data_IF_759085428457
#
_entry.id   IF_759085428457
#
_cell.length_a   1.000
_cell.length_b   1.000
_cell.length_c   1.000
_cell.angle_alpha   90.00
_cell.angle_beta   90.00
_cell.angle_gamma   90.00
#
_symmetry.space_group_name_H-M   'P 1'
#
loop_
_entity.id
_entity.type
_entity.pdbx_description
1 polymer ?
#
# COMPACT_ATOMS: atom_id res chain seq x y z
N UNK A 1 1.53 -15.72 -21.27
CA UNK A 1 0.52 -15.13 -21.95
C UNK A 1 0.26 -15.73 -23.30
N UNK A 2 1.29 -15.10 -24.29
CA UNK A 2 1.53 -16.13 -25.81
C UNK A 2 1.54 -17.94 -25.86
N UNK A 3 1.75 -18.18 -24.64
CA UNK A 3 2.13 -19.39 -24.07
C UNK A 3 0.61 -20.10 -24.38
N UNK A 4 -0.40 -19.57 -23.92
CA UNK A 4 -1.90 -19.89 -24.18
C UNK A 4 -2.42 -20.12 -25.30
N UNK A 5 -1.79 -19.13 -26.25
CA UNK A 5 -2.54 -19.05 -27.32
C UNK A 5 -1.73 -19.76 -28.43
N UNK A 6 -0.26 -20.03 -28.24
CA UNK A 6 0.43 -20.91 -29.13
C UNK A 6 0.11 -22.89 -29.00
N UNK A 7 0.08 -22.83 -27.95
CA UNK A 7 -0.21 -24.25 -27.44
C UNK A 7 -2.11 -24.62 -27.93
N UNK A 8 -2.82 -23.79 -28.26
CA UNK A 8 -4.13 -23.99 -28.67
C UNK A 8 -4.80 -24.13 -29.41
N UNK A 9 -4.00 -23.22 -30.51
CA UNK A 9 -4.57 -23.01 -31.71
C UNK A 9 -3.80 -24.02 -32.91
N UNK A 10 -5.07 -24.57 -34.08
CA UNK A 10 -4.52 -25.65 -34.85
C UNK A 10 -3.83 -24.48 -35.70
N UNK A 11 -2.67 -25.23 -36.11
CA UNK A 11 -1.76 -24.84 -37.39
C UNK A 11 -3.06 -24.09 -38.57
N UNK A 12 -2.68 -22.90 -38.71
CA UNK A 12 -3.57 -22.01 -40.24
C UNK A 12 -4.29 -21.59 -39.00
N UNK A 13 -4.94 -21.25 -37.93
CA UNK A 13 -5.78 -20.47 -37.61
C UNK A 13 -5.40 -18.87 -37.49
N UNK A 14 -6.48 -17.97 -38.16
CA UNK A 14 -6.79 -17.03 -38.69
C UNK A 14 -7.48 -16.23 -37.49
N UNK A 15 -6.49 -15.81 -36.71
CA UNK A 15 -6.89 -14.92 -35.45
C UNK A 15 -7.80 -13.52 -35.92
N UNK A 16 -7.70 -12.83 -37.15
CA UNK A 16 -8.43 -11.66 -37.66
C UNK A 16 -9.40 -11.94 -38.45
N UNK A 17 -10.14 -13.12 -38.74
CA UNK A 17 -11.34 -13.23 -39.29
C UNK A 17 -12.34 -12.48 -38.30
N UNK A 18 -12.95 -11.44 -39.15
CA UNK A 18 -14.25 -10.57 -38.47
C UNK A 18 -15.70 -11.47 -39.15
N UNK A 19 -16.58 -11.18 -38.78
CA UNK A 19 -18.26 -11.27 -38.82
C UNK A 19 -18.79 -10.53 -39.73
N UNK A 20 -20.16 -10.79 -40.10
CA UNK A 20 -20.90 -9.42 -41.02
C UNK A 20 -20.57 -8.42 -40.61
N UNK A 21 -20.50 -8.17 -38.90
CA UNK A 21 -20.61 -6.99 -38.53
C UNK A 21 -19.62 -6.45 -37.77
N UNK A 22 -18.59 -6.84 -38.55
CA UNK A 22 -17.29 -6.30 -38.55
C UNK A 22 -16.10 -6.62 -37.14
N UNK A 23 -16.92 -7.43 -36.45
CA UNK A 23 -16.30 -8.25 -35.22
C UNK A 23 -15.18 -9.06 -35.50
N UNK A 24 -13.92 -9.24 -34.70
CA UNK A 24 -13.46 -10.29 -34.50
C UNK A 24 -13.87 -11.83 -34.31
N UNK A 25 -13.78 -12.85 -34.92
CA UNK A 25 -14.47 -13.76 -34.94
C UNK A 25 -13.33 -14.97 -34.52
N UNK A 26 -13.18 -16.20 -33.75
CA UNK A 26 -12.28 -17.46 -34.00
C UNK A 26 -12.89 -18.35 -34.92
N UNK A 27 -12.75 -18.40 -36.14
CA UNK A 27 -13.34 -19.48 -37.16
C UNK A 27 -12.42 -20.73 -36.81
N UNK A 28 -12.42 -21.96 -36.27
CA UNK A 28 -11.89 -22.91 -36.16
C UNK A 28 -12.62 -23.93 -34.94
N UNK A 29 -13.01 -25.03 -35.57
CA UNK A 29 -13.71 -25.86 -35.09
C UNK A 29 -13.38 -26.63 -33.58
N UNK A 30 -11.69 -26.36 -33.38
CA UNK A 30 -10.81 -27.22 -32.06
C UNK A 30 -11.84 -26.81 -30.73
N UNK A 31 -11.70 -27.94 -30.27
CA UNK A 31 -12.33 -27.37 -28.54
C UNK A 31 -11.50 -26.91 -27.92
N UNK A 32 -10.77 -26.73 -27.82
CA UNK A 32 -9.49 -25.17 -27.29
C UNK A 32 -9.57 -24.00 -27.69
N UNK A 33 -10.81 -23.62 -28.30
CA UNK A 33 -10.76 -22.00 -28.91
C UNK A 33 -12.07 -21.63 -29.06
N UNK A 34 -13.20 -22.40 -28.04
CA UNK A 34 -13.98 -21.83 -28.05
C UNK A 34 -14.25 -21.48 -26.82
N UNK A 35 -14.66 -19.91 -26.64
CA UNK A 35 -14.79 -19.29 -25.27
C UNK A 35 -15.54 -20.54 -24.17
N UNK A 36 -15.60 -20.94 -23.16
CA UNK A 36 -16.03 -21.61 -22.58
C UNK A 36 -16.79 -21.13 -21.82
N UNK A 37 -18.37 -21.49 -21.67
CA UNK A 37 -19.30 -21.03 -21.31
C UNK A 37 -19.57 -19.81 -20.23
N UNK A 38 -18.49 -18.86 -19.88
CA UNK A 38 -18.36 -17.96 -19.00
C UNK A 38 -17.75 -16.73 -20.11
N UNK A 39 -17.74 -16.95 -21.67
CA UNK A 39 -17.90 -16.20 -22.61
C UNK A 39 -16.46 -15.36 -22.45
N UNK A 40 -15.27 -15.38 -21.83
CA UNK A 40 -14.14 -15.28 -21.68
C UNK A 40 -13.53 -15.60 -23.13
N UNK A 41 -13.71 -15.01 -24.02
CA UNK A 41 -13.38 -15.34 -25.72
C UNK A 41 -11.85 -15.52 -25.66
N UNK A 42 -11.04 -15.71 -26.84
CA UNK A 42 -9.44 -16.00 -26.58
C UNK A 42 -8.99 -14.54 -26.35
N UNK A 43 -7.51 -14.48 -25.89
CA UNK A 43 -7.01 -13.14 -25.49
C UNK A 43 -7.08 -11.95 -26.51
N UNK A 44 -6.90 -12.19 -28.05
CA UNK A 44 -7.60 -11.67 -29.10
C UNK A 44 -8.53 -10.60 -29.30
N UNK A 45 -9.37 -11.76 -29.18
CA UNK A 45 -10.87 -11.32 -29.18
C UNK A 45 -11.37 -10.78 -28.09
N UNK A 46 -10.83 -10.49 -26.62
CA UNK A 46 -11.08 -9.84 -25.61
C UNK A 46 -10.68 -8.68 -25.97
N UNK A 47 -9.11 -8.61 -26.42
CA UNK A 47 -8.62 -6.96 -26.78
C UNK A 47 -9.29 -6.32 -27.92
N UNK A 48 -9.80 -6.82 -28.18
CA UNK A 48 -10.97 -5.99 -29.91
C UNK A 48 -11.97 -5.82 -29.43
N UNK A 49 -12.32 -6.23 -28.18
CA UNK A 49 -14.04 -5.62 -27.71
C UNK A 49 -14.20 -5.75 -26.67
N UNK A 50 -12.86 -5.59 -25.49
CA UNK A 50 -12.94 -5.02 -24.56
C UNK A 50 -11.76 -4.22 -24.49
N UNK A 51 -12.25 -2.75 -23.59
CA UNK A 51 -11.22 -1.73 -23.91
C UNK A 51 -10.78 -1.53 -22.43
N UNK A 52 -9.63 -1.51 -21.75
CA UNK A 52 -9.67 -0.74 -20.36
C UNK A 52 -8.55 0.41 -19.98
N UNK A 53 -8.66 1.27 -20.15
CA UNK A 53 -7.78 2.71 -20.06
C UNK A 53 -7.46 2.87 -18.37
N UNK A 54 -6.41 3.22 -18.11
CA UNK A 54 -6.41 3.57 -16.84
C UNK A 54 -5.28 5.09 -17.35
N UNK A 55 -5.58 6.27 -16.26
CA UNK A 55 -4.57 7.24 -16.72
C UNK A 55 -4.62 8.01 -14.63
N UNK A 56 -3.81 8.60 -15.16
CA UNK A 56 -3.50 8.60 -13.31
C UNK A 56 -2.39 10.43 -13.65
N UNK A 57 -2.39 10.98 -12.34
CA UNK A 57 -1.72 12.31 -12.56
C UNK A 57 -1.28 11.80 -11.13
N UNK A 58 0.16 12.29 -10.75
CA UNK A 58 0.62 12.20 -9.12
C UNK A 58 1.36 13.63 -9.00
N UNK A 59 1.55 14.34 -7.93
CA UNK A 59 2.09 15.52 -7.48
C UNK A 59 2.96 15.07 -6.38
N UNK A 60 3.63 15.14 -6.01
CA UNK A 60 4.93 14.78 -4.79
C UNK A 60 5.53 16.13 -4.94
N UNK A 61 5.94 16.59 -3.71
CA UNK A 61 6.62 17.78 -3.18
C UNK A 61 7.23 17.33 -1.54
N UNK A 62 8.15 17.91 -1.23
CA UNK A 62 9.09 17.51 0.26
C UNK A 62 9.88 18.66 0.30
N UNK A 63 10.08 19.10 1.15
CA UNK A 63 10.48 20.39 1.87
C UNK A 63 11.52 19.80 3.26
N UNK A 64 12.98 20.14 2.91
CA UNK A 64 13.30 19.73 4.47
C UNK A 64 14.45 20.89 4.47
N UNK A 65 14.21 21.11 5.92
CA UNK A 65 14.86 22.43 6.00
C UNK A 65 15.81 21.82 7.23
N UNK A 66 17.16 22.44 7.45
CA UNK A 66 17.97 22.02 8.56
C UNK A 66 18.66 23.19 9.16
N UNK A 67 18.62 23.15 10.48
CA UNK A 67 18.88 24.66 10.55
C UNK A 67 20.08 23.98 11.92
N UNK A 68 21.41 24.12 11.85
CA UNK A 68 22.29 24.21 12.91
C UNK A 68 23.27 25.21 13.48
N UNK A 69 22.93 25.64 14.94
CA UNK A 69 22.99 27.02 15.16
C UNK A 69 24.30 26.99 15.66
N UNK A 70 25.13 24.97 16.06
CA UNK A 70 26.60 24.92 16.73
C UNK A 70 26.78 23.38 16.61
N UNK A 71 27.88 23.33 16.45
CA UNK A 71 28.35 21.68 16.28
C UNK A 71 27.46 21.06 17.26
N UNK A 72 26.88 21.37 18.43
CA UNK A 72 26.44 20.35 19.10
C UNK A 72 24.84 20.41 19.38
N UNK A 73 24.53 20.94 18.17
CA UNK A 73 22.44 21.13 18.37
C UNK A 73 22.32 21.27 16.74
N UNK A 74 21.39 20.29 16.15
CA UNK A 74 21.16 20.13 14.96
C UNK A 74 19.63 20.42 15.13
N UNK A 75 18.87 20.71 14.21
CA UNK A 75 17.18 20.79 13.94
C UNK A 75 16.69 20.56 12.71
N UNK A 76 15.62 19.90 12.27
CA UNK A 76 15.18 19.25 11.12
C UNK A 76 13.72 19.53 11.27
N UNK A 77 13.28 20.06 10.01
CA UNK A 77 11.79 20.00 9.58
C UNK A 77 11.91 19.26 8.55
N UNK A 78 11.08 18.09 8.26
CA UNK A 78 10.46 18.06 6.81
C UNK A 78 8.99 17.91 6.85
N UNK A 79 8.37 17.69 5.92
CA UNK A 79 7.40 18.21 4.88
C UNK A 79 6.88 17.45 3.79
N UNK A 80 6.58 16.65 3.73
CA UNK A 80 5.98 16.30 2.45
C UNK A 80 4.36 15.93 1.89
N UNK A 81 3.81 16.17 0.83
CA UNK A 81 3.50 16.24 0.19
C UNK A 81 2.92 15.03 -0.84
N UNK A 82 2.28 14.20 -1.22
CA UNK A 82 1.39 13.35 -1.95
C UNK A 82 0.37 13.27 -2.41
N UNK A 83 0.38 13.41 -3.64
CA UNK A 83 -1.59 13.85 -4.40
C UNK A 83 -1.31 12.81 -5.52
N UNK A 84 -2.56 11.91 -5.50
CA UNK A 84 -2.40 10.98 -6.58
C UNK A 84 -3.85 10.93 -7.17
N UNK A 85 -4.28 11.45 -8.29
CA UNK A 85 -5.92 11.18 -8.98
C UNK A 85 -5.70 9.91 -9.77
N UNK A 86 -6.05 8.94 -9.56
CA UNK A 86 -6.18 8.19 -11.26
C UNK A 86 -7.99 7.83 -11.52
N UNK A 87 -8.26 7.80 -12.79
CA UNK A 87 -9.36 7.63 -13.45
C UNK A 87 -9.36 6.09 -14.57
N UNK A 88 -9.61 5.33 -14.08
CA UNK A 88 -9.86 3.80 -14.97
C UNK A 88 -11.04 4.12 -15.52
N UNK A 89 -11.13 3.82 -16.61
CA UNK A 89 -12.76 3.40 -17.63
C UNK A 89 -12.23 2.07 -18.32
N UNK A 90 -13.28 1.55 -18.15
CA UNK A 90 -13.33 0.25 -19.09
C UNK A 90 -14.53 -0.38 -19.59
N UNK A 91 -14.72 -0.81 -20.84
CA UNK A 91 -16.24 -0.45 -21.63
C UNK A 91 -15.96 -2.53 -22.38
N UNK A 92 -16.62 -2.88 -22.44
CA UNK A 92 -16.72 -4.17 -23.25
C UNK A 92 -18.25 -3.54 -24.34
N UNK A 93 -17.78 -4.11 -25.78
CA UNK A 93 -18.63 -3.54 -26.67
C UNK A 93 -19.98 -4.35 -26.76
N UNK A 94 -20.97 -3.80 -27.54
CA UNK A 94 -22.05 -4.42 -27.72
C UNK A 94 -22.02 -5.03 -28.72
N UNK A 95 -22.28 -6.70 -28.33
CA UNK A 95 -22.12 -7.53 -29.52
C UNK A 95 -21.54 -8.05 -29.65
N UNK A 96 -20.39 -8.22 -29.06
CA UNK A 96 -18.90 -8.95 -28.25
C UNK A 96 -18.53 -9.93 -28.48
N UNK A 97 -19.45 -10.84 -28.15
CA UNK A 97 -20.09 -12.18 -27.85
C UNK A 97 -20.39 -13.08 -29.33
N UNK A 98 -19.92 -14.06 -29.72
CA UNK A 98 -20.58 -14.54 -30.62
C UNK A 98 -21.37 -16.61 -30.31
N UNK A 99 -21.07 -16.65 -29.50
CA UNK A 99 -20.98 -18.25 -28.69
C UNK A 99 -22.57 -18.07 -28.09
N UNK A 100 -23.65 -17.71 -29.03
CA UNK A 100 -24.67 -18.09 -28.64
C UNK A 100 -25.32 -17.93 -27.05
N UNK A 101 -24.74 -16.54 -26.79
CA UNK A 101 -25.29 -15.85 -25.47
C UNK A 101 -26.46 -14.99 -25.81
N UNK A 102 -27.18 -15.13 -24.59
CA UNK A 102 -28.61 -14.04 -24.57
C UNK A 102 -28.46 -12.60 -25.07
N UNK A 103 -29.17 -12.15 -25.91
CA UNK A 103 -29.15 -10.72 -25.95
C UNK A 103 -28.53 -10.20 -25.20
N UNK A 104 -29.77 -10.25 -24.16
CA UNK A 104 -29.45 -9.80 -22.97
C UNK A 104 -27.95 -9.30 -22.32
N UNK A 105 -27.20 -10.91 -22.55
CA UNK A 105 -25.95 -10.90 -21.68
C UNK A 105 -24.74 -10.14 -22.49
N UNK A 106 -25.55 -10.06 -24.04
CA UNK A 106 -24.17 -9.13 -24.86
C UNK A 106 -24.30 -7.92 -25.73
N UNK A 107 -24.97 -6.71 -24.67
CA UNK A 107 -25.25 -5.65 -24.93
C UNK A 107 -24.44 -4.55 -24.58
N UNK A 108 -23.09 -4.97 -23.86
CA UNK A 108 -22.16 -4.70 -23.30
C UNK A 108 -21.94 -3.74 -21.92
N UNK A 109 -21.05 -3.68 -21.74
CA UNK A 109 -21.10 -2.89 -20.12
C UNK A 109 -20.01 -1.78 -20.63
N UNK A 110 -19.95 -0.82 -19.22
CA UNK A 110 -19.15 0.16 -18.61
C UNK A 110 -18.52 0.17 -17.63
N UNK A 111 -17.51 0.60 -17.07
CA UNK A 111 -17.08 1.00 -15.63
C UNK A 111 -16.13 1.73 -15.57
N UNK A 112 -16.94 2.76 -14.96
CA UNK A 112 -15.66 4.21 -15.09
C UNK A 112 -15.25 4.15 -13.15
N UNK A 113 -14.13 4.22 -12.38
CA UNK A 113 -13.96 4.52 -11.68
C UNK A 113 -12.47 5.62 -11.47
N UNK A 114 -12.61 6.61 -10.14
CA UNK A 114 -11.83 7.97 -10.03
C UNK A 114 -11.73 7.65 -8.58
N UNK A 115 -10.81 7.33 -8.32
CA UNK A 115 -9.65 7.26 -6.93
C UNK A 115 -8.72 8.02 -6.48
N UNK A 116 -9.08 9.10 -5.47
CA UNK A 116 -7.97 10.11 -5.33
C UNK A 116 -7.50 9.53 -4.04
N UNK A 117 -6.04 10.21 -3.95
CA UNK A 117 -4.72 9.73 -2.82
C UNK A 117 -4.10 10.78 -1.92
N UNK A 118 -4.18 11.06 -1.22
CA UNK A 118 -3.39 12.47 -0.48
C UNK A 118 -2.88 11.38 0.74
N UNK A 119 -1.59 11.57 0.68
CA UNK A 119 -0.15 11.56 1.53
C UNK A 119 0.52 12.55 2.24
N UNK A 120 0.19 13.10 3.60
CA UNK A 120 1.01 13.92 3.90
C UNK A 120 1.80 13.36 5.28
N UNK A 121 3.18 13.48 5.04
CA UNK A 121 3.83 13.54 6.33
C UNK A 121 4.46 15.09 6.66
N UNK A 122 4.37 14.81 8.01
CA UNK A 122 5.34 15.79 8.83
C UNK A 122 6.38 16.03 10.40
N UNK A 123 7.40 16.04 9.98
CA UNK A 123 8.32 15.56 10.88
C UNK A 123 9.13 16.49 11.47
N UNK A 124 9.29 17.08 13.04
CA UNK A 124 10.14 17.78 13.51
C UNK A 124 11.25 16.95 13.90
N UNK A 125 12.40 17.10 14.26
CA UNK A 125 13.60 16.55 14.99
C UNK A 125 14.49 17.91 15.25
N UNK A 126 14.75 17.32 16.70
CA UNK A 126 16.07 17.80 17.40
C UNK A 126 17.35 16.95 17.49
N UNK A 127 18.71 17.13 17.80
CA UNK A 127 19.77 16.64 17.99
C UNK A 127 20.75 16.80 18.67
N UNK A 128 21.12 17.31 19.65
CA UNK A 128 22.51 17.23 20.43
C UNK A 128 23.40 15.90 20.82
N UNK A 129 24.33 16.70 20.36
CA UNK A 129 25.74 15.85 20.76
C UNK A 129 26.75 16.94 21.64
N UNK A 130 27.01 16.10 22.29
CA UNK A 130 27.81 16.69 23.11
C UNK A 130 29.41 15.72 23.88
N UNK A 131 30.49 16.11 23.89
CA UNK A 131 31.61 15.05 24.32
C UNK A 131 31.55 15.33 25.62
N UNK A 132 31.34 14.53 26.83
CA UNK A 132 31.00 15.08 27.90
C UNK A 132 32.13 15.30 28.94
N UNK A 133 33.57 13.96 28.38
CA UNK A 133 34.51 13.92 29.09
C UNK A 133 35.82 14.00 27.57
N UNK A 134 36.81 13.60 27.75
CA UNK A 134 37.78 12.95 26.70
C UNK A 134 37.33 11.22 26.66
N UNK A 135 36.66 10.87 27.41
CA UNK A 135 36.41 9.54 27.10
C UNK A 135 35.26 8.89 26.70
N UNK A 136 34.39 10.33 26.94
CA UNK A 136 32.69 10.09 27.00
C UNK A 136 31.44 10.76 25.90
N UNK A 137 31.21 10.06 24.73
CA UNK A 137 30.29 11.16 24.22
C UNK A 137 28.94 10.86 24.17
N UNK A 138 28.00 11.70 24.17
CA UNK A 138 26.20 11.70 24.29
C UNK A 138 25.78 12.31 23.05
N UNK A 139 24.51 11.66 22.55
CA UNK A 139 24.20 12.02 21.89
C UNK A 139 22.65 11.79 22.25
N UNK A 140 21.50 13.01 22.17
CA UNK A 140 20.42 12.41 22.02
C UNK A 140 19.21 13.47 21.04
N UNK A 141 18.46 12.84 20.30
CA UNK A 141 17.23 13.09 19.82
C UNK A 141 15.91 13.03 20.04
N UNK A 142 15.00 13.95 19.48
CA UNK A 142 13.88 14.18 19.57
C UNK A 142 13.37 14.25 18.64
N UNK A 143 12.39 13.58 18.37
CA UNK A 143 11.32 14.03 16.59
C UNK A 143 9.85 13.52 17.34
N UNK A 144 9.34 14.71 16.66
CA UNK A 144 7.88 14.32 16.54
C UNK A 144 7.39 14.22 15.15
N UNK A 145 6.79 13.76 14.85
CA UNK A 145 6.08 12.85 13.60
C UNK A 145 4.62 12.94 13.36
N UNK A 146 3.68 13.03 12.25
CA UNK A 146 2.08 13.26 12.05
C UNK A 146 2.16 12.89 10.69
N UNK A 147 1.33 11.82 10.16
CA UNK A 147 0.95 11.24 9.06
C UNK A 147 -0.34 11.33 8.89
N UNK A 148 -0.87 12.04 7.79
CA UNK A 148 -2.02 11.35 7.45
C UNK A 148 -2.08 11.28 5.57
N UNK A 149 -3.04 9.91 6.12
CA UNK A 149 -3.28 9.13 4.56
C UNK A 149 -5.18 9.51 4.41
N UNK A 150 -5.33 10.02 3.36
CA UNK A 150 -6.63 10.04 2.52
C UNK A 150 -6.68 9.76 1.54
N UNK A 151 -8.00 8.62 1.30
CA UNK A 151 -8.54 8.12 0.54
C UNK A 151 -10.13 7.97 -0.11
N UNK A 152 -10.23 8.79 -1.05
CA UNK A 152 -11.56 8.78 -1.63
C UNK A 152 -12.10 7.77 -3.32
N UNK A 153 -12.40 6.84 -3.56
CA UNK A 153 -12.65 6.14 -4.60
C UNK A 153 -14.26 6.57 -5.27
N UNK A 154 -14.83 6.55 -6.11
CA UNK A 154 -15.79 6.72 -6.28
C UNK A 154 -15.97 5.37 -7.79
N UNK A 155 -17.21 4.64 -8.09
CA UNK A 155 -17.18 4.48 -8.91
C UNK A 155 -18.80 4.10 -10.07
N UNK A 156 -19.01 4.03 -11.11
CA UNK A 156 -20.05 3.95 -11.50
C UNK A 156 -20.02 2.76 -12.44
N UNK A 157 -20.82 1.54 -12.32
CA UNK A 157 -21.14 0.77 -13.87
C UNK A 157 -22.27 0.97 -14.35
N UNK A 158 -22.82 0.44 -15.75
CA UNK A 158 -23.58 0.11 -16.48
C UNK A 158 -23.76 -0.83 -17.57
N UNK A 159 -24.73 -1.58 -18.03
CA UNK A 159 -25.16 -2.47 -18.89
C UNK A 159 -25.75 -1.75 -20.00
N UNK A 160 -25.90 -2.43 -20.87
CA UNK A 160 -26.72 -2.62 -22.50
C UNK A 160 -27.02 -1.10 -22.67
N UNK A 161 -25.87 -1.49 -24.05
CA UNK A 161 -26.02 -0.20 -24.58
C UNK A 161 -27.13 0.28 -25.42
N UNK A 162 -27.68 1.17 -25.24
CA UNK A 162 -29.07 1.78 -26.83
C UNK A 162 -28.53 1.60 -27.93
N UNK A 163 -27.09 2.75 -27.90
CA UNK A 163 -26.71 2.46 -29.55
C UNK A 163 -24.94 2.22 -29.50
N UNK A 164 -25.08 1.25 -30.28
CA UNK A 164 -23.55 0.81 -30.63
C UNK A 164 -22.87 1.94 -30.86
N UNK A 165 -21.31 1.39 -30.33
CA UNK A 165 -19.97 2.42 -30.89
C UNK A 165 -19.98 3.61 -30.19
N UNK A 166 -21.22 4.22 -29.26
CA UNK A 166 -21.25 4.83 -27.54
C UNK A 166 -21.02 4.59 -26.42
N UNK A 167 -19.32 5.00 -25.59
CA UNK A 167 -19.40 4.14 -24.91
C UNK A 167 -19.15 5.19 -23.36
N UNK A 168 -20.87 5.60 -23.69
CA UNK A 168 -20.98 6.36 -22.54
C UNK A 168 -21.85 5.96 -21.18
N UNK A 169 -21.64 6.17 -19.87
CA UNK A 169 -22.79 5.17 -18.90
C UNK A 169 -23.88 5.93 -19.11
N UNK A 170 -24.12 7.10 -19.57
CA UNK A 170 -25.47 7.14 -20.08
C UNK A 170 -25.97 7.08 -21.30
N UNK A 171 -25.42 5.91 -22.05
CA UNK A 171 -25.80 4.95 -23.39
C UNK A 171 -26.29 3.58 -22.61
N UNK A 172 -26.46 3.18 -21.03
CA UNK A 172 -26.42 2.21 -20.63
C UNK A 172 -28.06 2.60 -19.84
N UNK A 173 -28.64 0.99 -20.16
CA UNK A 173 -30.14 1.37 -20.00
C UNK A 173 -30.30 0.45 -18.44
N UNK A 174 -29.47 -0.72 -18.12
CA UNK A 174 -29.70 -1.63 -17.11
C UNK A 174 -28.27 -1.78 -16.31
N UNK A 175 -28.81 -2.49 -15.21
CA UNK A 175 -27.78 -2.81 -14.19
C UNK A 175 -26.58 -2.07 -13.85
N UNK A 176 -27.45 -0.77 -13.16
CA UNK A 176 -26.76 0.54 -12.71
C UNK A 176 -25.85 -0.10 -11.37
N UNK A 177 -24.93 0.15 -11.42
CA UNK A 177 -23.90 0.26 -9.68
C UNK A 177 -23.97 1.50 -9.66
N UNK A 178 -23.51 1.83 -8.34
CA UNK A 178 -22.49 2.81 -8.12
C UNK A 178 -22.05 2.53 -6.70
N UNK A 179 -20.79 3.41 -6.66
CA UNK A 179 -20.16 2.75 -5.15
C UNK A 179 -18.92 3.83 -4.87
N UNK A 180 -19.16 4.90 -3.89
CA UNK A 180 -18.24 5.15 -3.11
C UNK A 180 -17.29 4.98 -1.76
N UNK A 181 -16.17 5.50 -1.33
CA UNK A 181 -15.62 5.09 -0.08
C UNK A 181 -14.68 5.80 -0.01
N UNK A 182 -14.28 6.04 1.31
CA UNK A 182 -13.57 7.23 1.77
C UNK A 182 -12.81 6.78 2.64
N UNK A 183 -11.58 6.77 3.61
CA UNK A 183 -10.67 6.43 4.90
C UNK A 183 -9.86 7.70 4.78
N UNK A 184 -9.74 7.52 5.98
CA UNK A 184 -8.66 8.90 6.82
C UNK A 184 -8.51 8.17 8.09
N UNK A 185 -6.48 7.94 7.67
CA UNK A 185 -5.99 7.64 8.63
C UNK A 185 -4.69 8.60 9.40
N UNK A 186 -4.97 8.85 10.32
CA UNK A 186 -4.23 9.76 11.09
C UNK A 186 -3.16 8.99 12.42
N UNK A 187 -1.81 9.17 11.80
CA UNK A 187 -1.05 8.69 12.90
C UNK A 187 -0.25 9.72 13.48
N UNK A 188 0.05 9.90 14.70
CA UNK A 188 1.34 10.76 15.41
C UNK A 188 1.83 10.12 16.45
N UNK A 189 3.07 10.56 16.51
CA UNK A 189 4.01 9.82 17.91
C UNK A 189 5.51 10.97 17.77
N UNK A 190 6.05 10.67 18.94
CA UNK A 190 7.05 11.42 19.53
C UNK A 190 8.19 10.24 19.78
N UNK A 191 9.69 10.38 19.34
CA UNK A 191 10.29 9.64 19.59
C UNK A 191 11.63 10.08 20.49
N UNK A 192 11.91 9.83 21.36
CA UNK A 192 13.08 9.94 22.52
C UNK A 192 14.36 9.20 22.36
N UNK A 193 15.62 9.87 21.55
CA UNK A 193 16.64 8.75 21.81
C UNK A 193 17.85 9.33 22.15
N UNK A 194 18.68 8.24 22.85
CA UNK A 194 19.97 8.56 23.78
C UNK A 194 20.45 7.38 23.14
N UNK A 195 22.01 8.29 22.78
CA UNK A 195 23.44 6.98 22.56
C UNK A 195 24.35 7.24 23.08
N UNK A 196 24.82 6.80 23.69
CA UNK A 196 26.29 6.58 24.79
C UNK A 196 27.60 5.56 24.62
N UNK A 197 28.56 6.55 24.16
CA UNK A 197 30.09 6.40 23.54
C UNK A 197 31.02 5.91 24.94
N UNK A 198 31.50 4.73 25.58
CA UNK A 198 32.28 5.19 26.48
C UNK A 198 33.90 4.47 25.81
N UNK A 199 34.86 5.30 25.85
CA UNK A 199 35.92 4.89 25.49
C UNK A 199 36.11 4.12 24.34
N UNK A 200 35.02 4.58 22.69
CA UNK A 200 34.75 3.29 21.92
C UNK A 200 34.28 2.04 22.20
N UNK A 201 34.52 1.55 23.19
CA UNK A 201 34.65 0.13 23.88
C UNK A 201 32.91 -0.22 24.51
N UNK A 202 32.28 0.36 24.96
CA UNK A 202 30.90 0.56 25.30
C UNK A 202 30.19 0.93 24.81
N UNK A 203 29.31 0.95 24.16
CA UNK A 203 28.02 1.61 23.21
C UNK A 203 26.84 0.99 24.10
N UNK A 204 25.63 2.28 24.54
CA UNK A 204 24.71 1.79 24.83
C UNK A 204 23.67 3.04 23.66
N UNK A 205 22.75 2.17 23.72
CA UNK A 205 21.69 2.84 22.74
C UNK A 205 20.07 2.46 22.96
N UNK A 206 19.59 3.55 23.63
CA UNK A 206 18.14 3.27 23.83
C UNK A 206 17.07 4.04 23.04
N UNK A 207 16.10 3.69 22.76
CA UNK A 207 14.96 4.69 22.07
C UNK A 207 13.30 4.55 22.62
N UNK A 208 12.71 5.46 22.31
CA UNK A 208 11.65 5.11 23.66
C UNK A 208 10.46 6.03 22.33
N UNK A 209 9.77 5.52 22.06
CA UNK A 209 8.58 5.60 20.75
C UNK A 209 6.95 5.93 21.76
N UNK A 210 6.15 6.81 21.63
CA UNK A 210 4.86 7.19 22.19
C UNK A 210 4.37 7.49 20.55
N UNK A 211 3.53 6.17 20.07
CA UNK A 211 2.72 6.37 19.18
C UNK A 211 1.08 6.18 19.14
N UNK A 212 0.50 7.38 18.63
CA UNK A 212 -0.93 6.91 18.66
C UNK A 212 -1.59 7.13 16.91
N UNK A 213 -2.14 6.26 16.76
CA UNK A 213 -3.39 5.91 15.63
C UNK A 213 -4.56 6.01 15.60
N UNK A 214 -5.18 6.78 14.86
CA UNK A 214 -6.54 6.52 14.21
C UNK A 214 -7.22 5.08 14.02
N UNK A 215 -6.39 4.00 13.90
CA UNK A 215 -6.92 2.89 13.74
C UNK A 215 -7.48 2.13 15.15
N UNK A 216 -7.33 2.35 15.84
CA UNK A 216 -7.53 2.10 17.04
C UNK A 216 -8.46 2.28 17.72
N UNK A 217 -9.33 2.18 18.62
CA UNK A 217 -10.81 2.51 19.57
C UNK A 217 -10.07 3.95 20.06
N UNK A 218 -11.10 4.19 20.74
CA UNK A 218 -10.56 6.10 21.06
C UNK A 218 -9.71 5.72 22.44
N UNK A 219 -9.92 4.70 23.26
CA UNK A 219 -9.30 4.88 24.55
C UNK A 219 -7.84 4.02 24.19
N UNK A 220 -7.61 3.50 23.38
CA UNK A 220 -6.22 2.83 22.91
C UNK A 220 -5.56 2.98 21.84
N UNK A 221 -5.87 4.21 21.55
CA UNK A 221 -4.98 5.12 20.08
C UNK A 221 -3.59 5.10 20.17
N UNK A 222 -2.95 5.15 21.68
CA UNK A 222 -1.83 5.31 22.39
C UNK A 222 -1.11 4.15 23.16
N UNK A 223 0.05 3.77 22.49
CA UNK A 223 0.90 2.86 22.83
C UNK A 223 2.59 3.48 22.90
N UNK A 224 3.45 2.67 23.74
CA UNK A 224 4.81 2.80 24.43
C UNK A 224 5.29 1.77 23.59
N UNK A 225 6.36 2.18 22.70
CA UNK A 225 7.33 0.58 22.40
C UNK A 225 8.96 1.29 23.04
N UNK A 226 9.93 0.54 22.75
CA UNK A 226 11.01 1.10 22.81
C UNK A 226 11.84 -0.13 22.26
N UNK A 227 13.25 0.25 22.35
CA UNK A 227 14.49 0.11 21.97
C UNK A 227 15.50 0.35 22.88
N UNK A 228 16.44 -1.13 23.86
CA UNK A 228 18.03 -1.12 23.59
C UNK A 228 18.86 -1.62 23.87
N UNK A 229 19.59 -1.25 23.18
CA UNK A 229 20.55 -2.01 22.75
C UNK A 229 22.52 -2.02 23.10
N UNK A 230 23.31 -2.62 23.43
CA UNK A 230 24.14 -2.49 23.97
C UNK A 230 25.35 -3.36 23.13
N UNK A 231 26.65 -3.31 23.20
CA UNK A 231 27.73 -3.16 22.02
C UNK A 231 29.04 -3.23 22.85
N UNK A 232 29.48 -4.14 23.29
CA UNK A 232 30.99 -4.22 23.95
C UNK A 232 31.98 -4.97 22.94
N UNK A 233 32.96 -3.49 22.59
CA UNK A 233 34.65 -4.04 21.16
C UNK A 233 35.88 -4.46 22.67
N UNK A 234 35.29 -6.18 22.97
CA UNK A 234 36.51 -6.72 23.37
C UNK A 234 37.72 -6.56 22.63
N UNK A 235 37.63 -6.72 21.56
CA UNK A 235 38.98 -6.38 20.66
C UNK A 235 39.67 -4.77 21.13
N UNK A 236 39.12 -3.98 21.93
CA UNK A 236 39.81 -2.26 22.53
C UNK A 236 40.31 -3.00 23.85
N UNK A 237 39.87 -4.44 24.57
CA UNK A 237 40.32 -4.29 26.02
C UNK A 237 41.40 -4.97 26.45
N UNK A 238 42.43 -4.10 26.90
CA UNK A 238 44.11 -4.61 27.83
C UNK A 238 44.12 -6.01 27.43
N UNK A 239 43.21 -6.73 28.11
CA UNK A 239 43.30 -8.32 28.14
C UNK A 239 43.04 -9.29 27.34
N UNK A 240 42.81 -8.57 25.70
CA UNK A 240 42.24 -8.75 24.45
C UNK A 240 43.51 -9.24 23.63
N UNK A 241 43.76 -10.56 23.50
CA UNK A 241 45.63 -10.86 22.88
C UNK A 241 44.98 -12.02 21.77
N UNK A 242 44.08 -12.00 21.08
CA UNK A 242 44.30 -13.25 19.80
C UNK A 242 44.49 -13.18 18.71
N UNK A 243 45.98 -13.32 18.23
CA UNK A 243 46.42 -13.44 16.94
C UNK A 243 45.16 -13.45 16.08
N UNK A 244 45.28 -12.79 14.94
CA UNK A 244 44.46 -12.62 13.65
C UNK A 244 42.90 -11.94 13.61
N UNK A 245 42.78 -11.66 14.87
CA UNK A 245 41.25 -11.06 15.44
C UNK A 245 41.82 -9.64 15.53
N UNK A 246 40.81 -8.82 14.69
CA UNK A 246 41.20 -7.76 14.59
C UNK A 246 40.38 -6.31 15.04
N UNK A 247 39.09 -7.10 15.41
CA UNK A 247 37.82 -6.38 15.61
C UNK A 247 37.18 -7.58 16.29
N UNK A 248 36.36 -7.42 17.55
CA UNK A 248 35.59 -8.50 17.98
C UNK A 248 34.66 -6.97 18.98
N UNK A 249 33.55 -7.83 18.70
CA UNK A 249 32.32 -7.29 19.71
C UNK A 249 31.20 -8.33 20.04
N UNK A 250 30.67 -7.84 21.14
CA UNK A 250 29.30 -8.62 21.81
C UNK A 250 28.38 -7.59 21.51
N UNK A 251 27.42 -7.96 21.28
CA UNK A 251 26.20 -6.86 20.96
C UNK A 251 24.69 -7.65 21.53
N UNK A 252 23.92 -7.18 22.19
CA UNK A 252 22.42 -7.34 22.82
C UNK A 252 21.53 -6.32 22.43
N UNK A 253 20.58 -6.93 21.79
CA UNK A 253 19.71 -5.41 22.25
C UNK A 253 17.80 -6.41 22.31
N UNK A 254 17.47 -5.78 23.06
CA UNK A 254 15.68 -5.71 23.13
C UNK A 254 15.17 -4.67 22.36
N UNK A 255 13.78 -5.01 21.67
CA UNK A 255 13.28 -4.21 21.51
C UNK A 255 11.43 -4.48 20.87
N UNK A 256 10.65 -3.55 21.22
CA UNK A 256 9.32 -3.73 20.99
C UNK A 256 8.71 -2.81 19.66
N UNK A 257 7.82 -3.73 19.31
CA UNK A 257 7.14 -3.16 17.59
C UNK A 257 5.35 -3.67 17.88
N UNK A 258 4.51 -2.84 17.28
CA UNK A 258 3.15 -2.74 17.42
C UNK A 258 3.29 -2.94 15.40
N UNK A 259 1.97 -3.86 15.71
CA UNK A 259 1.18 -3.88 14.70
C UNK A 259 -0.11 -3.11 14.35
N UNK A 260 -0.68 -2.12 13.11
CA UNK A 260 -1.63 -1.46 12.93
C UNK A 260 -2.91 -2.94 12.50
N UNK A 261 -4.37 -2.78 13.39
CA UNK A 261 -5.40 -3.33 12.49
C UNK A 261 -5.87 -2.83 11.27
N UNK A 262 -6.57 -3.49 10.31
CA UNK A 262 -7.41 -3.04 9.25
C UNK A 262 -8.49 -1.62 9.91
N UNK A 263 -8.36 -0.67 8.86
CA UNK A 263 -9.14 0.38 8.82
C UNK A 263 -10.79 0.44 9.48
N UNK A 264 -11.59 -0.80 8.94
CA UNK A 264 -12.85 -1.36 9.94
C UNK A 264 -12.71 -2.17 10.72
N UNK A 265 -11.08 -2.18 11.57
CA UNK A 265 -11.58 -3.23 12.62
C UNK A 265 -11.94 -2.61 13.88
N UNK A 266 -12.35 -1.34 14.22
CA UNK A 266 -12.43 -1.10 15.20
C UNK A 266 -14.39 -0.59 15.00
N UNK A 267 -14.48 -0.24 14.18
CA UNK A 267 -16.14 -0.41 13.56
C UNK A 267 -17.15 -1.58 13.33
N UNK A 268 -18.56 -1.12 13.67
CA UNK A 268 -19.26 -2.11 12.96
C UNK A 268 -19.48 -1.68 11.87
N UNK A 269 -19.74 -2.35 11.01
CA UNK A 269 -20.12 -2.58 9.42
C UNK A 269 -21.55 -3.18 9.15
N UNK A 270 -21.72 -2.68 7.98
CA UNK A 270 -22.96 -3.11 7.58
C UNK A 270 -23.37 -3.39 5.76
N UNK A 271 -23.54 -4.63 5.49
CA UNK A 271 -23.69 -5.08 4.23
C UNK A 271 -24.94 -3.71 4.00
N UNK A 272 -25.27 -3.24 3.37
CA UNK A 272 -26.95 -2.84 1.89
C UNK A 272 -27.10 -3.04 0.72
N UNK A 273 -28.05 -3.59 0.81
CA UNK A 273 -28.83 -3.58 -0.46
C UNK A 273 -29.93 -3.11 -1.02
N UNK A 274 -30.89 -3.22 -1.91
CA UNK A 274 -32.06 -2.28 -1.93
C UNK A 274 -33.50 -3.58 -0.93
N UNK A 275 -32.84 -4.46 -0.90
CA UNK A 275 -33.42 -5.40 0.38
C UNK A 275 -33.33 -5.06 1.59
N UNK A 276 -32.85 -4.17 1.77
CA UNK A 276 -32.12 -4.11 3.42
C UNK A 276 -30.81 -4.26 3.38
N UNK A 277 -30.52 -4.18 5.13
CA UNK A 277 -29.16 -4.31 5.37
C UNK A 277 -29.31 -5.65 6.42
N UNK A 278 -27.77 -6.42 6.45
CA UNK A 278 -27.66 -6.82 7.24
C UNK A 278 -25.97 -6.42 7.81
N UNK A 279 -25.69 -6.86 9.00
CA UNK A 279 -24.44 -6.67 9.93
C UNK A 279 -23.14 -7.42 9.30
N UNK A 280 -22.13 -6.63 8.50
CA UNK A 280 -21.34 -7.37 8.06
C UNK A 280 -20.30 -7.90 9.11
N UNK A 281 -19.29 -6.89 9.98
CA UNK A 281 -19.01 -7.14 10.91
C UNK A 281 -18.98 -6.28 12.09
N UNK A 282 -19.16 -7.74 13.30
CA UNK A 282 -18.99 -6.40 14.89
C UNK A 282 -17.94 -6.04 14.96
N UNK A 283 -17.41 -4.38 14.88
CA UNK A 283 -16.44 -4.05 15.22
C UNK A 283 -15.86 -4.00 16.78
N UNK A 284 -14.74 -3.78 17.11
CA UNK A 284 -13.87 -3.81 18.41
C UNK A 284 -13.49 -2.53 18.85
N UNK A 285 -14.44 -1.72 19.56
CA UNK A 285 -13.93 -0.39 19.96
C UNK A 285 -12.81 -0.49 20.88
N UNK A 286 -12.88 -1.44 21.31
CA UNK A 286 -11.50 -1.84 22.57
C UNK A 286 -10.27 -2.28 21.44
N UNK A 287 -10.20 -2.56 20.96
CA UNK A 287 -9.02 -2.69 20.01
C UNK A 287 -7.40 -2.08 20.38
N UNK A 288 -6.99 -2.63 20.77
CA UNK A 288 -5.39 -2.67 21.39
C UNK A 288 -4.16 -2.97 20.32
N UNK A 289 -3.29 -2.18 20.11
CA UNK A 289 -2.48 -2.34 19.17
C UNK A 289 -1.67 -3.79 19.64
N UNK A 290 -1.42 -4.68 18.53
CA UNK A 290 -0.56 -6.26 18.81
C UNK A 290 0.96 -5.28 18.97
N UNK A 291 1.31 -6.42 19.90
CA UNK A 291 2.71 -6.12 20.00
C UNK A 291 3.69 -6.81 20.35
N UNK A 292 4.65 -6.68 19.31
CA UNK A 292 5.91 -8.24 19.53
C UNK A 292 7.08 -7.52 19.93
N UNK A 293 7.58 -8.52 20.69
CA UNK A 293 8.71 -8.47 21.39
C UNK A 293 10.13 -9.46 21.33
N UNK A 294 10.99 -8.72 20.61
CA UNK A 294 12.45 -9.00 19.95
C UNK A 294 13.57 -9.28 21.15
N UNK A 295 14.73 -10.10 21.16
CA UNK A 295 15.64 -10.47 21.98
C UNK A 295 16.74 -10.77 20.71
N UNK A 296 18.21 -9.97 20.34
CA UNK A 296 18.82 -10.48 19.73
C UNK A 296 20.29 -10.51 20.40
N UNK A 297 20.80 -11.38 19.85
CA UNK A 297 22.33 -11.51 20.42
C UNK A 297 23.39 -12.09 19.61
N UNK A 298 24.37 -11.05 19.64
CA UNK A 298 25.26 -11.59 18.23
C UNK A 298 26.60 -11.33 18.41
N UNK A 299 27.86 -11.47 18.39
CA UNK A 299 29.23 -11.66 18.19
C UNK A 299 29.61 -10.95 16.49
N UNK A 300 30.50 -10.14 16.33
CA UNK A 300 30.82 -9.43 15.00
C UNK A 300 32.45 -9.96 15.19
#
# INVERSE_FOLDING_TARGET
FFGGLLRGAPPGTDYLVRDSLGRGIIKGGGTGFRPTGNGAGTFLYATENQTGRSSGTRYLASMTTTYTPSDWASFEALYSYDFRNSLSDSYAVKGYRTDGVSAATNNGNQSVENRNRESMNAQISATFRKQITSDLNAKVNFRGLIDRDFSRSNSSAGQVYVVKNIYTLSNTTTNFSTGSSSSLIKNMGGIAGANVDYKGKYILDGTYRYDGSSLFGEGNRWAPFGRLSAVWRLSEESFFSLPKVSDFRVRASRGSAGNTPNFSAQYETYNCSASGCSLGQAGNSQLKPETTTENEFGTD
#
